data_IF_856469193661
#
_entry.id   IF_856469193661
#
_cell.length_a   1.000
_cell.length_b   1.000
_cell.length_c   1.000
_cell.angle_alpha   90.00
_cell.angle_beta   90.00
_cell.angle_gamma   90.00
#
_symmetry.space_group_name_H-M   'P 1'
#
loop_
_entity.id
_entity.type
_entity.pdbx_description
1 polymer ?
#
# COMPACT_ATOMS: atom_id res chain seq x y z
N UNK A 1 0.60 -17.80 13.87
CA UNK A 1 1.11 -17.44 12.81
C UNK A 1 0.32 -18.20 11.66
N UNK A 2 -0.39 -17.23 11.31
CA UNK A 2 -1.38 -16.87 9.98
C UNK A 2 -1.49 -16.17 8.61
N UNK A 3 -0.79 -15.14 9.22
CA UNK A 3 -0.97 -13.89 8.25
C UNK A 3 0.11 -14.18 7.50
N UNK A 4 0.28 -14.48 6.12
CA UNK A 4 0.96 -14.95 5.19
C UNK A 4 1.44 -13.74 4.18
N UNK A 5 0.82 -12.41 4.00
CA UNK A 5 1.03 -11.68 2.96
C UNK A 5 -0.01 -10.96 3.26
N UNK A 6 0.56 -9.84 2.71
CA UNK A 6 -0.73 -8.22 3.26
C UNK A 6 -0.71 -7.97 1.42
N UNK A 7 -1.56 -7.56 0.73
CA UNK A 7 -1.99 -6.52 -0.62
C UNK A 7 -1.97 -5.12 0.42
N UNK A 8 -0.79 -4.10 -0.44
CA UNK A 8 -0.67 -2.89 0.72
C UNK A 8 -1.29 -2.27 -0.69
N UNK A 9 -2.66 -1.44 -0.61
CA UNK A 9 -3.36 -0.63 -1.53
C UNK A 9 -3.79 0.36 -1.00
N UNK A 10 -3.77 1.30 -1.59
CA UNK A 10 -4.64 2.82 -1.10
C UNK A 10 -5.64 2.47 -1.73
N UNK A 11 -6.88 3.17 -0.91
CA UNK A 11 -8.37 2.90 -1.12
C UNK A 11 -8.98 4.32 -2.86
N UNK A 12 -9.38 4.51 -3.54
CA UNK A 12 -9.72 5.24 -4.44
C UNK A 12 -11.46 5.68 -3.67
N UNK A 13 -12.17 4.87 -2.81
CA UNK A 13 -13.32 5.06 -1.94
C UNK A 13 -13.47 4.86 -0.47
N UNK A 14 -14.34 5.97 0.42
CA UNK A 14 -14.65 5.92 1.17
C UNK A 14 -14.70 4.61 2.46
N UNK A 15 -14.19 4.84 3.63
CA UNK A 15 -14.51 3.87 4.50
C UNK A 15 -16.16 3.56 4.57
N UNK A 16 -16.14 1.61 4.44
CA UNK A 16 -17.29 1.42 4.75
C UNK A 16 -18.15 1.23 3.22
N UNK A 17 -17.53 2.01 2.09
CA UNK A 17 -18.37 1.89 0.41
C UNK A 17 -18.61 0.94 0.14
N UNK A 18 -17.96 -0.41 0.56
CA UNK A 18 -17.83 -1.99 0.16
C UNK A 18 -17.58 -1.88 -1.47
N UNK A 19 -16.45 -1.12 -1.67
CA UNK A 19 -16.13 -0.69 -3.33
C UNK A 19 -14.60 -1.33 -3.73
N UNK A 20 -14.44 -2.31 -4.59
CA UNK A 20 -13.04 -2.50 -4.64
C UNK A 20 -12.83 -1.96 -5.89
N UNK A 21 -11.74 -0.32 -5.41
CA UNK A 21 -10.77 0.31 -6.00
C UNK A 21 -9.61 0.77 -5.39
N UNK A 22 -8.92 -0.11 -5.72
CA UNK A 22 -7.33 0.55 -5.85
C UNK A 22 -6.48 1.57 -6.14
N UNK A 23 -5.79 2.43 -5.24
CA UNK A 23 -5.68 3.70 -5.25
C UNK A 23 -3.95 3.47 -5.03
N UNK A 24 -2.64 4.49 -5.85
CA UNK A 24 -1.38 4.80 -5.63
C UNK A 24 -1.55 4.87 -4.55
N UNK A 25 -0.20 4.68 -3.55
CA UNK A 25 -0.24 4.73 -2.09
C UNK A 25 0.08 6.45 -1.92
N UNK A 26 -0.94 7.03 -0.82
CA UNK A 26 -1.16 8.15 -0.22
C UNK A 26 -1.89 8.67 -1.27
N UNK A 27 -2.56 8.47 -2.26
CA UNK A 27 -3.14 9.36 -3.58
C UNK A 27 -4.46 8.90 -2.79
N UNK A 28 -4.99 8.31 -2.40
CA UNK A 28 -6.54 7.84 -1.83
C UNK A 28 -7.02 7.84 -0.24
N UNK A 29 -7.90 7.31 0.22
CA UNK A 29 -8.72 7.58 1.03
C UNK A 29 -8.09 6.94 2.76
N UNK A 30 -7.44 6.37 2.26
CA UNK A 30 -6.40 5.95 3.41
C UNK A 30 -5.54 6.65 3.89
N UNK A 31 -4.83 7.08 2.47
CA UNK A 31 -3.61 8.06 3.00
C UNK A 31 -2.12 7.46 3.74
N UNK A 32 -1.13 8.22 3.56
CA UNK A 32 0.02 8.27 3.85
C UNK A 32 0.40 7.58 5.22
N UNK A 33 -0.12 8.01 6.18
CA UNK A 33 -0.19 7.61 7.39
C UNK A 33 -0.65 6.40 8.23
N UNK A 34 -1.30 5.78 7.63
CA UNK A 34 -1.62 4.43 7.46
C UNK A 34 -0.10 2.98 7.01
N UNK A 35 0.26 4.07 5.67
CA UNK A 35 1.35 2.76 5.15
C UNK A 35 2.64 3.34 6.44
N UNK A 36 3.09 4.37 6.65
CA UNK A 36 3.83 4.73 7.89
C UNK A 36 3.76 4.02 8.67
N UNK A 37 2.33 3.33 9.67
CA UNK A 37 2.33 2.42 10.43
C UNK A 37 2.55 1.02 9.88
N UNK A 38 2.29 0.45 8.94
CA UNK A 38 2.43 -0.80 8.29
C UNK A 38 3.99 -1.36 7.84
N UNK A 39 4.53 -0.39 7.54
CA UNK A 39 6.27 0.06 7.26
C UNK A 39 6.71 -0.15 8.40
N UNK A 40 6.80 0.23 9.44
CA UNK A 40 7.27 0.19 10.69
C UNK A 40 6.88 -0.61 11.36
N UNK A 41 6.23 -1.37 11.79
CA UNK A 41 5.66 -2.33 12.42
C UNK A 41 6.23 -3.52 12.39
N UNK A 42 7.21 -3.96 14.08
CA UNK A 42 7.79 -4.68 13.73
C UNK A 42 7.18 -6.48 13.37
N UNK A 43 5.93 -6.51 13.94
CA UNK A 43 5.33 -7.77 13.55
C UNK A 43 5.08 -7.92 12.15
N UNK A 44 4.88 -7.06 11.31
CA UNK A 44 4.57 -7.14 9.88
C UNK A 44 6.34 -7.16 9.32
N UNK A 45 7.36 -6.71 10.04
CA UNK A 45 8.62 -6.76 9.19
C UNK A 45 8.62 -7.91 8.06
N UNK A 46 8.68 -8.55 8.15
CA UNK A 46 9.25 -9.97 8.07
C UNK A 46 7.43 -10.17 6.60
N UNK A 47 6.62 -9.91 6.88
CA UNK A 47 5.57 -10.32 6.30
C UNK A 47 5.60 -9.58 4.87
N UNK A 48 5.94 -10.28 3.60
CA UNK A 48 5.69 -9.97 2.06
C UNK A 48 4.62 -8.93 2.03
N UNK A 49 4.82 -8.05 1.17
CA UNK A 49 3.63 -7.16 0.78
C UNK A 49 3.78 -6.50 -0.90
N UNK A 50 2.59 -7.35 -1.53
CA UNK A 50 2.02 -7.00 -2.65
C UNK A 50 1.58 -5.52 -3.48
N UNK A 51 1.88 -5.11 -4.42
CA UNK A 51 1.04 -3.64 -5.28
C UNK A 51 0.41 -4.41 -6.25
N UNK A 52 -1.07 -3.94 -5.60
CA UNK A 52 -1.94 -4.24 -7.09
C UNK A 52 -2.87 -2.91 -7.45
N UNK A 53 -2.62 -1.99 -7.21
CA UNK A 53 -2.25 -0.31 -7.70
C UNK A 53 -2.80 -0.12 -9.52
N UNK A 54 -3.19 0.30 -10.00
CA UNK A 54 -3.30 0.54 -11.57
C UNK A 54 -2.23 0.63 -12.02
N UNK A 55 -1.64 0.35 -13.28
CA UNK A 55 -0.40 0.11 -13.74
C UNK A 55 -0.57 0.57 -16.08
N UNK A 56 0.16 1.45 -15.52
CA UNK A 56 0.70 1.73 -17.14
C UNK A 56 1.84 1.17 -17.83
N UNK A 57 1.73 0.68 -19.15
CA UNK A 57 3.11 -0.18 -20.08
C UNK A 57 3.85 -0.08 -19.20
N UNK A 58 4.56 1.53 -19.06
CA UNK A 58 5.91 1.52 -18.42
C UNK A 58 6.42 1.43 -17.21
N UNK A 59 5.05 1.12 -16.81
CA UNK A 59 5.23 0.44 -15.06
C UNK A 59 5.97 1.69 -14.12
N UNK A 60 5.86 2.52 -14.33
CA UNK A 60 6.60 4.06 -13.64
C UNK A 60 5.94 4.36 -12.30
N UNK A 61 4.54 3.45 -12.16
CA UNK A 61 3.82 3.64 -10.88
C UNK A 61 4.34 3.43 -9.84
N UNK A 62 4.68 1.53 -10.55
CA UNK A 62 4.96 0.58 -9.20
C UNK A 62 6.26 1.01 -8.65
N UNK A 63 7.67 1.73 -9.69
CA UNK A 63 8.98 2.40 -9.25
C UNK A 63 8.05 3.76 -8.28
N UNK A 64 6.97 4.25 -8.52
CA UNK A 64 6.84 5.51 -7.73
C UNK A 64 6.65 5.07 -6.05
N UNK A 65 5.32 3.97 -6.43
CA UNK A 65 4.74 3.50 -5.15
C UNK A 65 5.66 2.79 -4.07
N UNK A 66 6.46 1.84 -5.04
CA UNK A 66 7.68 1.55 -4.18
C UNK A 66 8.73 2.32 -3.32
N UNK A 67 9.03 3.34 -3.63
CA UNK A 67 10.03 4.29 -3.48
C UNK A 67 9.29 5.17 -2.43
N UNK A 68 7.85 5.48 -1.65
CA UNK A 68 7.15 6.19 -1.36
C UNK A 68 7.29 5.12 -0.36
N UNK A 69 7.08 3.93 -0.59
CA UNK A 69 7.16 2.82 0.85
C UNK A 69 7.99 2.82 1.78
N UNK A 70 9.06 3.25 0.38
CA UNK A 70 10.53 2.64 0.94
C UNK A 70 10.98 3.57 1.72
N UNK A 71 10.80 4.98 1.61
CA UNK A 71 11.28 5.94 1.96
C UNK A 71 10.30 6.94 3.61
N UNK A 72 9.28 5.68 3.98
CA UNK A 72 8.55 6.13 5.20
C UNK A 72 9.54 4.32 6.32
N UNK A 73 10.18 4.40 6.02
CA UNK A 73 11.28 2.83 6.96
C UNK A 73 12.03 3.66 7.96
N UNK A 74 11.81 3.81 8.92
CA UNK A 74 12.85 4.56 9.92
C UNK A 74 13.84 3.80 10.15
#
# INVERSE_FOLDING_TARGET
>A
NRLKIIHINDSKRELGSRVDRHEHIGKGRIGLRAFDLIMNDKKLKRIPKILETPKEPDMKEDIMNMKILISLIK
#
